data_IF_938218517916
#
_entry.id   IF_938218517916
#
_cell.length_a   1.000
_cell.length_b   1.000
_cell.length_c   1.000
_cell.angle_alpha   90.00
_cell.angle_beta   90.00
_cell.angle_gamma   90.00
#
_symmetry.space_group_name_H-M   'P 1'
#
loop_
_entity.id
_entity.type
_entity.pdbx_description
1 polymer ?
#
# COMPACT_ATOMS: atom_id res chain seq x y z
N UNK A 1 2.22 -28.85 43.30
CA UNK A 1 2.58 -27.92 43.07
C UNK A 1 4.00 -27.48 42.76
N UNK A 2 3.89 -26.45 41.53
CA UNK A 2 5.07 -26.16 40.47
C UNK A 2 5.23 -24.57 40.83
N UNK A 3 5.93 -23.90 42.12
CA UNK A 3 5.97 -22.42 42.31
C UNK A 3 6.34 -21.56 41.12
N UNK A 4 5.86 -20.85 40.58
CA UNK A 4 6.75 -19.93 39.34
C UNK A 4 7.33 -19.07 40.41
N UNK A 5 8.36 -18.89 40.24
CA UNK A 5 9.12 -17.66 41.01
C UNK A 5 8.79 -16.42 40.09
N UNK A 6 8.17 -15.07 40.53
CA UNK A 6 8.27 -13.75 39.82
C UNK A 6 9.79 -13.51 39.00
N UNK A 7 10.08 -14.17 38.39
CA UNK A 7 10.80 -13.47 37.61
C UNK A 7 11.08 -12.17 37.07
N UNK A 8 12.08 -11.62 37.67
CA UNK A 8 11.80 -9.73 36.74
C UNK A 8 12.74 -9.39 35.34
N UNK A 9 11.62 -10.18 34.36
CA UNK A 9 11.88 -9.84 32.46
C UNK A 9 12.41 -8.29 32.99
N UNK A 10 13.86 -8.66 32.35
CA UNK A 10 14.62 -7.51 31.32
C UNK A 10 14.27 -7.13 30.03
N UNK A 11 13.83 -6.65 29.35
CA UNK A 11 14.18 -6.02 28.18
C UNK A 11 15.54 -5.74 27.77
N UNK A 12 16.34 -6.23 27.10
CA UNK A 12 18.05 -6.21 26.59
C UNK A 12 17.71 -5.67 25.42
N UNK A 13 18.43 -4.47 24.93
CA UNK A 13 18.50 -4.39 23.40
C UNK A 13 19.97 -3.88 23.10
N UNK A 14 20.26 -4.83 21.71
CA UNK A 14 21.77 -5.00 21.50
C UNK A 14 21.92 -3.90 20.11
N UNK A 15 22.65 -3.16 19.86
CA UNK A 15 22.55 -2.55 18.78
C UNK A 15 24.18 -2.23 17.65
N UNK A 16 24.06 -2.26 16.42
CA UNK A 16 25.48 -2.03 15.35
C UNK A 16 25.15 -0.80 14.94
N UNK A 17 24.74 0.06 15.61
CA UNK A 17 25.65 1.25 15.38
C UNK A 17 24.19 2.53 14.42
N UNK A 18 23.16 1.82 14.27
CA UNK A 18 22.50 2.64 13.33
C UNK A 18 21.19 3.60 13.81
N UNK A 19 21.09 3.86 14.86
CA UNK A 19 19.81 4.63 16.02
C UNK A 19 20.45 5.44 16.18
N UNK A 20 19.56 6.86 15.64
CA UNK A 20 20.07 8.21 16.78
C UNK A 20 19.10 8.15 18.19
N UNK A 21 19.43 8.96 18.32
CA UNK A 21 18.65 9.51 19.52
C UNK A 21 17.80 10.70 19.74
N UNK A 22 16.51 10.94 19.34
CA UNK A 22 15.89 12.01 19.50
C UNK A 22 15.06 12.60 20.66
N UNK A 23 15.40 12.83 21.85
CA UNK A 23 15.09 13.03 22.96
C UNK A 23 15.14 11.79 23.89
N UNK A 24 13.95 11.76 24.46
CA UNK A 24 13.40 10.12 25.01
C UNK A 24 13.96 8.60 24.29
N UNK A 25 13.63 9.28 22.83
CA UNK A 25 13.84 7.94 22.08
C UNK A 25 14.49 7.43 21.52
N UNK A 26 15.01 6.41 20.94
CA UNK A 26 16.33 6.33 20.42
C UNK A 26 15.06 5.39 18.65
N UNK A 27 15.55 6.01 17.29
CA UNK A 27 14.93 5.65 16.38
C UNK A 27 16.20 5.41 15.66
N UNK A 28 15.46 3.80 14.47
CA UNK A 28 16.03 3.81 13.66
C UNK A 28 15.44 4.25 12.13
N UNK A 29 16.39 4.98 12.02
CA UNK A 29 16.25 6.24 10.66
C UNK A 29 17.21 5.30 9.16
N UNK A 30 17.12 4.47 9.15
CA UNK A 30 17.86 3.63 8.38
C UNK A 30 17.00 2.54 7.58
N UNK A 31 16.64 1.89 8.48
CA UNK A 31 15.54 0.74 8.12
C UNK A 31 14.16 1.95 8.11
N UNK A 32 13.65 2.50 8.45
CA UNK A 32 12.57 3.70 8.03
C UNK A 32 12.87 3.74 5.80
N UNK A 33 13.88 4.36 6.27
CA UNK A 33 14.17 4.90 4.50
C UNK A 33 14.40 3.97 3.80
N UNK A 34 14.91 2.37 4.06
CA UNK A 34 15.16 1.73 3.77
C UNK A 34 13.96 0.55 3.27
N UNK A 35 13.37 1.01 4.33
CA UNK A 35 11.52 0.37 3.96
C UNK A 35 10.47 1.41 2.89
N UNK A 36 10.74 2.13 3.31
CA UNK A 36 10.23 3.08 2.07
C UNK A 36 10.93 3.04 0.74
N UNK A 37 12.14 2.74 1.01
CA UNK A 37 12.77 2.80 -0.88
C UNK A 37 12.38 1.03 -1.24
N UNK A 38 12.59 0.26 -0.68
CA UNK A 38 11.84 -1.11 -1.28
C UNK A 38 10.32 -0.65 -1.02
N UNK A 39 9.43 0.14 -0.45
CA UNK A 39 8.17 -0.04 -0.75
C UNK A 39 7.98 1.25 -2.26
N UNK A 40 8.51 1.97 -2.89
CA UNK A 40 8.78 2.82 -3.69
C UNK A 40 8.92 1.76 -5.25
N UNK A 41 10.26 0.89 -4.65
CA UNK A 41 10.72 0.13 -5.96
C UNK A 41 9.74 -0.77 -6.43
N UNK A 42 8.75 -1.31 -5.12
CA UNK A 42 7.80 -2.08 -5.63
C UNK A 42 6.99 -1.36 -6.53
N UNK A 43 6.24 -0.64 -5.92
CA UNK A 43 5.36 -0.02 -6.50
C UNK A 43 5.39 0.61 -7.98
N UNK A 44 6.95 1.08 -8.39
CA UNK A 44 7.50 1.67 -9.56
C UNK A 44 7.48 0.65 -10.88
N UNK A 45 7.87 -0.55 -9.96
CA UNK A 45 7.80 -1.98 -10.83
C UNK A 45 6.47 -2.08 -11.85
N UNK A 46 5.34 -1.89 -10.84
CA UNK A 46 3.91 -1.76 -11.76
C UNK A 46 3.61 -0.59 -12.49
N UNK A 47 4.04 0.44 -12.00
CA UNK A 47 3.86 1.80 -12.72
C UNK A 47 4.78 1.33 -14.09
N UNK A 48 5.98 0.82 -13.81
CA UNK A 48 6.67 0.48 -16.06
C UNK A 48 5.76 -0.54 -16.31
N UNK A 49 5.45 -1.60 -15.61
CA UNK A 49 4.79 -2.60 -16.62
C UNK A 49 3.38 -1.76 -17.29
N UNK A 50 2.62 -0.49 -16.43
CA UNK A 50 1.63 0.22 -16.86
C UNK A 50 1.84 0.79 -17.99
N UNK A 51 3.08 1.09 -17.77
CA UNK A 51 3.26 2.66 -18.99
C UNK A 51 2.66 3.75 -19.39
N UNK A 52 1.84 4.11 -19.86
CA UNK A 52 1.05 5.26 -20.12
C UNK A 52 -0.52 5.12 -19.53
N UNK A 53 -1.00 3.93 -18.54
CA UNK A 53 -2.20 3.90 -18.54
C UNK A 53 -2.17 4.03 -17.05
N UNK A 54 -1.50 4.70 -16.29
CA UNK A 54 -1.37 5.25 -14.80
C UNK A 54 -1.77 6.93 -14.78
N UNK A 55 -2.97 6.95 -13.98
CA UNK A 55 -3.69 8.36 -13.91
C UNK A 55 -3.71 8.79 -12.98
N UNK A 56 -3.55 8.31 -11.47
CA UNK A 56 -2.49 8.23 -10.51
C UNK A 56 -1.78 7.43 -9.32
N UNK A 57 -0.83 8.08 -8.73
CA UNK A 57 0.23 7.19 -7.49
C UNK A 57 0.12 8.37 -6.40
N UNK A 58 -0.04 7.35 -5.44
CA UNK A 58 -0.20 7.29 -3.71
C UNK A 58 1.19 6.56 -3.16
N UNK A 59 1.26 7.02 -2.27
CA UNK A 59 2.23 6.37 -1.44
C UNK A 59 2.29 4.87 -1.38
N UNK A 60 1.50 4.29 -1.57
CA UNK A 60 1.43 2.68 -1.86
C UNK A 60 0.09 2.10 -3.34
N UNK A 61 -0.96 3.11 -3.64
CA UNK A 61 -1.66 2.88 -3.95
C UNK A 61 -1.38 3.49 -5.86
N UNK A 62 -2.23 2.67 -6.82
CA UNK A 62 -2.34 3.87 -7.81
C UNK A 62 -3.75 3.33 -8.48
N UNK A 63 -4.00 4.46 -9.56
CA UNK A 63 -5.43 4.08 -10.31
C UNK A 63 -4.76 4.16 -11.67
N UNK A 64 -4.95 3.15 -12.05
CA UNK A 64 -4.60 3.20 -13.70
C UNK A 64 -6.02 3.29 -14.48
N UNK A 65 -6.07 3.21 -15.96
CA UNK A 65 -6.50 2.23 -16.97
C UNK A 65 -6.34 0.70 -16.90
N UNK A 66 -7.36 0.37 -17.12
CA UNK A 66 -7.86 -0.88 -17.14
C UNK A 66 -8.71 -1.06 -18.52
N UNK A 67 -8.14 -1.57 -19.68
CA UNK A 67 -8.80 -1.66 -20.52
C UNK A 67 -9.24 -3.39 -20.35
N UNK A 68 -10.71 -3.44 -21.00
CA UNK A 68 -11.30 -4.68 -20.98
C UNK A 68 -10.79 -5.64 -22.65
N UNK A 69 -10.45 -4.91 -23.32
CA UNK A 69 -9.65 -5.67 -24.61
C UNK A 69 -8.44 -5.91 -24.95
N UNK A 70 -8.17 -7.12 -23.59
CA UNK A 70 -6.90 -8.14 -23.43
C UNK A 70 -5.85 -7.84 -23.69
N UNK A 71 -5.07 -6.85 -24.22
CA UNK A 71 -4.33 -7.05 -24.65
C UNK A 71 -2.94 -5.93 -23.65
N UNK A 72 -3.81 -5.18 -22.70
CA UNK A 72 -2.82 -4.45 -21.76
C UNK A 72 -2.85 -5.36 -20.42
N UNK A 73 -1.38 -5.15 -19.81
CA UNK A 73 -1.17 -5.63 -18.32
C UNK A 73 -1.68 -4.92 -17.60
N UNK A 74 -2.17 -6.31 -16.43
CA UNK A 74 -3.09 -6.03 -15.03
C UNK A 74 -2.61 -5.74 -14.34
N UNK A 75 -2.33 -5.10 -13.22
CA UNK A 75 -2.19 -5.37 -11.99
C UNK A 75 -1.84 -6.66 -11.06
N UNK A 76 -1.35 -7.24 -11.09
CA UNK A 76 -1.63 -8.62 -9.97
C UNK A 76 -1.90 -8.18 -8.98
N UNK A 77 -3.13 -8.76 -8.47
CA UNK A 77 -4.02 -8.56 -6.92
C UNK A 77 -3.95 -9.93 -5.99
N UNK A 78 -3.53 -9.66 -5.06
CA UNK A 78 -3.01 -10.95 -4.13
C UNK A 78 -3.59 -10.85 -2.46
N UNK A 79 -3.88 -11.88 -1.85
CA UNK A 79 -3.85 -11.74 -0.16
C UNK A 79 -2.48 -11.76 0.44
N UNK A 80 -1.44 -11.60 0.02
CA UNK A 80 0.30 -12.21 0.53
C UNK A 80 0.54 -10.85 0.93
N UNK A 81 1.46 -10.48 1.82
CA UNK A 81 2.19 -9.43 2.31
C UNK A 81 2.89 -9.17 1.04
N UNK A 82 2.72 -7.42 0.56
CA UNK A 82 4.06 -6.83 -0.10
C UNK A 82 3.21 -6.82 -1.85
N UNK A 83 1.81 -7.52 -1.91
CA UNK A 83 1.05 -7.54 -3.08
C UNK A 83 0.52 -6.56 -3.20
N UNK A 84 -0.06 -6.40 -4.42
CA UNK A 84 -1.12 -4.96 -4.24
C UNK A 84 -2.63 -6.13 -3.96
N UNK A 85 -3.67 -5.41 -3.66
CA UNK A 85 -5.19 -5.44 -3.00
C UNK A 85 -6.03 -4.56 -4.04
N UNK A 86 -7.27 -5.15 -4.56
CA UNK A 86 -8.47 -4.49 -5.07
C UNK A 86 -8.59 -3.99 -4.07
N UNK A 87 -8.84 -2.07 -3.59
CA UNK A 87 -9.29 -1.16 -2.87
C UNK A 87 -11.02 -1.36 -3.08
N UNK A 88 -11.48 -1.82 -4.03
CA UNK A 88 -12.77 -1.45 -4.78
C UNK A 88 -13.79 -2.55 -4.21
N UNK A 89 -13.32 -3.51 -4.43
CA UNK A 89 -13.78 -4.60 -3.12
C UNK A 89 -14.82 -4.53 -2.53
N UNK A 90 -14.17 -3.85 -1.57
CA UNK A 90 -15.15 -3.33 -0.07
C UNK A 90 -16.46 -2.58 -0.85
N UNK A 91 -16.73 -2.11 -2.19
CA UNK A 91 -18.41 -1.98 -2.40
C UNK A 91 -19.02 -2.72 -3.43
N UNK A 92 -18.38 -3.92 -3.45
CA UNK A 92 -19.17 -5.27 -4.27
C UNK A 92 -18.16 -5.53 -5.57
N UNK A 93 -18.77 -6.67 -5.81
CA UNK A 93 -18.03 -7.89 -6.98
C UNK A 93 -18.17 -6.98 -8.09
N UNK A 94 -16.79 -6.66 -8.58
CA UNK A 94 -17.12 -5.95 -10.24
C UNK A 94 -17.33 -4.60 -10.10
N UNK A 95 -17.06 -4.32 -8.45
CA UNK A 95 -17.07 -2.57 -8.72
C UNK A 95 -16.23 -2.11 -9.53
N UNK A 96 -16.09 -0.47 -10.29
CA UNK A 96 -15.43 -0.26 -11.25
C UNK A 96 -15.31 1.44 -11.22
N UNK A 97 -13.98 2.25 -11.17
CA UNK A 97 -14.44 3.57 -11.60
C UNK A 97 -14.84 4.11 -13.00
N UNK A 98 -15.84 4.33 -13.21
CA UNK A 98 -16.40 5.24 -14.16
C UNK A 98 -15.65 6.58 -14.36
N UNK A 99 -15.25 7.46 -13.40
CA UNK A 99 -14.56 8.91 -13.65
C UNK A 99 -13.91 9.25 -12.69
N UNK A 100 -12.95 9.66 -13.10
CA UNK A 100 -11.86 10.22 -12.72
C UNK A 100 -11.19 11.75 -12.58
N UNK A 101 -11.21 11.97 -11.56
CA UNK A 101 -10.50 13.75 -11.80
C UNK A 101 -9.47 13.78 -10.45
N UNK A 102 -8.38 14.40 -11.15
CA UNK A 102 -7.29 14.76 -10.03
C UNK A 102 -7.12 16.24 -10.00
N UNK A 103 -6.91 17.10 -9.15
CA UNK A 103 -6.13 18.40 -8.88
C UNK A 103 -5.21 18.35 -8.78
N UNK A 104 -3.81 17.37 -8.27
CA UNK A 104 -2.99 17.15 -7.80
C UNK A 104 -2.52 16.18 -6.51
N UNK A 105 -1.33 16.28 -5.85
CA UNK A 105 -0.81 15.36 -5.00
C UNK A 105 -2.03 15.61 -3.97
N UNK A 106 -2.61 14.13 -3.50
CA UNK A 106 -3.74 13.92 -2.56
C UNK A 106 -4.80 14.96 -2.59
N UNK A 107 -5.03 15.08 -3.87
CA UNK A 107 -6.46 15.94 -4.44
C UNK A 107 -7.15 15.29 -5.52
N UNK A 108 -7.79 14.67 -5.43
CA UNK A 108 -8.30 13.58 -6.11
C UNK A 108 -9.85 13.71 -6.15
N UNK A 109 -10.77 13.07 -6.92
CA UNK A 109 -12.13 12.37 -7.03
C UNK A 109 -12.39 11.36 -7.63
N UNK A 110 -13.01 10.54 -7.54
CA UNK A 110 -13.72 9.51 -8.63
C UNK A 110 -15.29 9.34 -8.19
N UNK A 111 -15.84 8.39 -9.39
CA UNK A 111 -17.34 7.62 -9.46
C UNK A 111 -17.27 6.63 -9.86
N UNK A 112 -17.56 5.30 -8.44
CA UNK A 112 -17.83 4.67 -8.63
C UNK A 112 -18.82 3.62 -8.70
N UNK A 113 -18.96 2.34 -9.97
CA UNK A 113 -20.42 1.82 -10.02
C UNK A 113 -20.13 0.19 -9.44
N UNK A 114 -21.11 0.49 -8.78
CA UNK A 114 -21.23 -1.22 -8.31
C UNK A 114 -22.30 -2.20 -9.07
N UNK A 115 -21.67 -2.64 -9.66
CA UNK A 115 -22.91 -4.01 -10.59
C UNK A 115 -23.79 -4.81 -9.69
N UNK A 116 -23.65 -5.10 -8.44
CA UNK A 116 -24.51 -5.79 -7.73
C UNK A 116 -26.00 -5.14 -7.63
N UNK A 117 -25.77 -3.77 -7.03
CA UNK A 117 -26.45 -3.00 -6.50
C UNK A 117 -27.10 -2.16 -7.73
N UNK A 118 -26.14 -1.88 -8.55
CA UNK A 118 -26.66 -0.91 -9.70
C UNK A 118 -26.51 0.63 -9.34
N UNK A 119 -25.76 0.41 -8.26
CA UNK A 119 -25.64 2.19 -7.92
C UNK A 119 -24.21 2.58 -8.41
N UNK A 120 -24.52 4.11 -8.33
CA UNK A 120 -23.44 5.31 -8.43
C UNK A 120 -22.81 5.86 -7.13
N UNK A 121 -21.71 5.55 -7.17
CA UNK A 121 -20.95 6.37 -5.50
C UNK A 121 -19.89 7.52 -5.80
#
# INVERSE_FOLDING_TARGET
>A
MVNYKNEKLHIRHKLNGGEAQIGKYKVDGLSAAYTTAQARLKLYSYIKSLKNGVLYSGTYSIIYLSSIDKQQYQVPTDWCLGEMTNELREHGPGSYITEFVSGGPKNYAYRLYTPSTKQYH
#
